data_IF_955862585785
#
_entry.id   IF_955862585785
#
_cell.length_a   1.000
_cell.length_b   1.000
_cell.length_c   1.000
_cell.angle_alpha   90.00
_cell.angle_beta   90.00
_cell.angle_gamma   90.00
#
_symmetry.space_group_name_H-M   'P 1'
#
loop_
_entity.id
_entity.type
_entity.pdbx_description
1 polymer ?
#
# COMPACT_ATOMS: atom_id res chain seq x y z
N UNK A 1 -7.75 5.15 -10.32
CA UNK A 1 -6.12 4.93 -10.89
C UNK A 1 -6.03 3.49 -11.52
N UNK A 2 -4.99 3.51 -12.77
CA UNK A 2 -4.80 1.86 -12.91
C UNK A 2 -4.40 1.65 -12.01
N UNK A 3 -3.92 0.21 -11.70
CA UNK A 3 -2.77 -0.49 -11.19
C UNK A 3 -2.90 -1.91 -11.83
N UNK A 4 -1.44 -2.41 -11.11
CA UNK A 4 -0.96 -4.24 -11.69
C UNK A 4 -1.54 -4.81 -10.86
N UNK A 5 -1.57 -4.67 -9.48
CA UNK A 5 -1.81 -5.78 -8.58
C UNK A 5 -2.96 -5.25 -7.22
N UNK A 6 -3.62 -5.85 -6.96
CA UNK A 6 -4.71 -5.61 -6.00
C UNK A 6 -4.35 -6.69 -4.41
N UNK A 7 -4.29 -5.93 -3.48
CA UNK A 7 -4.27 -6.18 -1.78
C UNK A 7 -5.00 -6.10 -1.09
N UNK A 8 -6.09 -7.01 -1.08
CA UNK A 8 -7.22 -6.64 0.06
C UNK A 8 -6.78 -6.49 1.74
N UNK A 9 -5.95 -5.87 2.32
CA UNK A 9 -5.89 -5.83 4.05
C UNK A 9 -6.93 -5.32 4.45
N UNK A 10 -8.25 -5.76 4.10
CA UNK A 10 -9.83 -5.06 5.10
C UNK A 10 -9.41 -6.02 6.15
N UNK A 11 -9.73 -5.15 7.53
CA UNK A 11 -9.74 -6.23 8.91
C UNK A 11 -8.92 -6.40 9.42
N UNK A 12 -7.49 -6.23 8.90
CA UNK A 12 -6.30 -6.65 9.24
C UNK A 12 -5.78 -5.14 10.12
N UNK A 13 -5.20 -5.63 11.56
CA UNK A 13 -5.07 -4.44 11.90
C UNK A 13 -3.15 -4.49 11.89
N UNK A 14 -2.48 -3.12 12.53
CA UNK A 14 -0.76 -2.68 12.45
C UNK A 14 0.18 -4.05 13.04
N UNK A 15 0.93 -4.69 12.46
CA UNK A 15 1.84 -3.95 11.51
C UNK A 15 1.27 -5.18 10.06
N UNK A 16 -0.22 -5.58 10.30
CA UNK A 16 -0.71 -7.03 9.36
C UNK A 16 -0.76 -6.07 7.86
N UNK A 17 -0.90 -4.97 7.65
CA UNK A 17 -1.41 -4.33 6.33
C UNK A 17 -0.23 -3.86 5.85
N UNK A 18 0.95 -3.61 6.75
CA UNK A 18 2.57 -3.50 5.90
C UNK A 18 2.88 -4.55 5.47
N UNK A 19 2.55 -5.78 5.98
CA UNK A 19 3.34 -7.13 5.92
C UNK A 19 2.90 -7.31 4.66
N UNK A 20 1.16 -7.61 4.28
CA UNK A 20 0.82 -7.85 3.34
C UNK A 20 1.48 -6.94 1.62
N UNK A 21 1.55 -5.69 2.24
CA UNK A 21 2.06 -4.60 1.24
C UNK A 21 3.30 -5.26 0.56
N UNK A 22 4.16 -5.50 1.39
CA UNK A 22 5.53 -5.93 1.11
C UNK A 22 5.18 -7.37 0.03
N UNK A 23 4.81 -8.31 0.91
CA UNK A 23 4.73 -9.20 -0.09
C UNK A 23 4.01 -9.27 -1.47
N UNK A 24 3.28 -8.30 -1.11
CA UNK A 24 2.71 -8.19 -2.72
C UNK A 24 3.68 -7.36 -3.55
N UNK A 25 4.37 -6.09 -3.00
CA UNK A 25 5.50 -5.93 -4.40
C UNK A 25 6.71 -6.89 -4.56
N UNK A 26 6.48 -7.63 -3.53
CA UNK A 26 8.35 -8.79 -3.79
C UNK A 26 7.88 -9.27 -5.29
N UNK A 27 6.50 -9.77 -5.55
CA UNK A 27 6.40 -9.79 -6.89
C UNK A 27 6.32 -9.38 -7.83
N UNK A 28 6.24 -7.86 -7.65
CA UNK A 28 6.30 -6.80 -8.70
C UNK A 28 7.73 -6.30 -9.11
N UNK A 29 7.42 -5.95 -10.69
CA UNK A 29 8.49 -5.33 -11.06
C UNK A 29 8.66 -3.82 -11.08
N UNK A 30 9.56 -2.91 -11.74
CA UNK A 30 10.09 -1.73 -11.04
C UNK A 30 8.30 -0.84 -11.79
N UNK A 31 8.55 0.24 -11.00
CA UNK A 31 7.05 1.19 -11.61
C UNK A 31 5.91 0.45 -11.80
N UNK A 32 5.78 -0.71 -11.64
CA UNK A 32 4.08 -1.16 -11.26
C UNK A 32 3.49 -0.77 -10.27
N UNK A 33 2.33 -0.47 -9.88
CA UNK A 33 1.35 -0.02 -9.28
C UNK A 33 0.67 -1.04 -8.66
N UNK A 34 1.09 -1.10 -6.98
CA UNK A 34 0.13 -1.75 -6.14
C UNK A 34 -1.01 -0.95 -5.23
N UNK A 35 -2.47 -1.73 -5.67
CA UNK A 35 -3.15 -1.03 -4.78
C UNK A 35 -4.02 -1.73 -3.58
N UNK A 36 -3.46 -1.07 -2.61
CA UNK A 36 -4.08 -1.36 -1.16
C UNK A 36 -4.33 -1.01 -0.30
N UNK A 37 -6.29 -1.93 -0.12
CA UNK A 37 -6.86 -1.60 0.91
C UNK A 37 -6.80 -1.39 2.32
N UNK A 38 -7.16 -1.34 3.14
CA UNK A 38 -7.01 -1.03 4.13
C UNK A 38 -7.94 -0.70 5.25
N UNK A 39 -8.29 -0.89 6.33
CA UNK A 39 -9.71 -0.18 7.50
C UNK A 39 -8.77 0.28 8.64
N UNK A 40 -7.29 -0.36 8.96
CA UNK A 40 -6.92 -0.12 10.40
C UNK A 40 -6.60 1.90 9.95
N UNK A 41 -7.46 2.52 11.27
CA UNK A 41 -7.40 3.72 11.13
C UNK A 41 -5.95 4.39 10.99
N UNK A 42 -4.79 3.54 11.52
CA UNK A 42 -3.32 3.85 11.36
C UNK A 42 -2.65 3.73 10.17
N UNK A 43 -3.14 3.16 9.34
CA UNK A 43 -2.92 2.72 7.98
C UNK A 43 -2.17 4.10 7.22
N UNK A 44 -2.63 5.24 7.22
CA UNK A 44 -2.21 6.58 6.57
C UNK A 44 -0.65 6.43 6.66
N UNK A 45 -0.58 6.75 8.78
CA UNK A 45 0.75 6.93 9.10
C UNK A 45 1.56 5.85 8.50
N UNK A 46 1.22 4.74 8.77
CA UNK A 46 2.37 3.25 8.61
C UNK A 46 2.53 3.36 7.39
N UNK A 47 1.96 3.47 6.20
CA UNK A 47 2.30 3.21 4.71
C UNK A 47 2.76 4.72 4.56
N UNK A 48 2.71 5.59 4.58
CA UNK A 48 3.53 6.94 4.66
C UNK A 48 5.08 6.76 5.13
N UNK A 49 4.97 6.20 6.50
CA UNK A 49 6.59 5.69 6.62
C UNK A 49 7.06 4.82 5.67
N UNK A 50 6.49 3.79 5.89
CA UNK A 50 6.80 2.87 4.92
C UNK A 50 7.52 2.94 3.29
N UNK A 51 6.27 3.84 2.44
CA UNK A 51 7.03 4.29 1.54
C UNK A 51 8.22 5.04 1.39
N UNK A 52 7.73 6.33 2.45
CA UNK A 52 9.78 6.87 2.97
C UNK A 52 11.14 6.03 2.91
N UNK A 53 10.60 4.96 3.91
CA UNK A 53 11.65 4.06 4.32
C UNK A 53 12.06 3.01 3.30
N UNK A 54 11.05 2.42 2.52
CA UNK A 54 11.35 2.16 1.22
C UNK A 54 11.87 2.31 -0.03
N UNK A 55 11.56 3.69 -0.08
CA UNK A 55 11.75 4.35 -1.81
C UNK A 55 10.80 4.15 -2.48
N UNK A 56 9.69 3.00 -2.20
CA UNK A 56 8.93 2.71 -2.99
C UNK A 56 7.68 4.32 -2.69
N UNK A 57 6.52 4.51 -4.06
CA UNK A 57 6.01 5.89 -3.79
C UNK A 57 5.10 5.65 -3.95
N UNK A 58 3.76 6.44 -2.65
CA UNK A 58 2.56 6.73 -2.51
C UNK A 58 2.33 7.28 -3.68
N UNK A 59 1.26 6.88 -4.59
CA UNK A 59 0.86 8.04 -5.39
C UNK A 59 -0.19 8.67 -5.48
N UNK A 60 -0.94 7.83 -4.40
CA UNK A 60 -2.22 8.34 -4.34
C UNK A 60 -2.94 7.78 -3.47
N UNK A 61 -4.17 8.53 -2.07
CA UNK A 61 -4.68 7.98 -1.26
C UNK A 61 -5.89 8.15 -1.24
N UNK A 62 -6.68 6.77 -1.66
CA UNK A 62 -8.33 7.39 -1.78
C UNK A 62 -9.01 6.95 -0.03
N UNK A 63 -9.77 8.19 0.22
CA UNK A 63 -10.65 7.64 1.93
C UNK A 63 -11.75 7.37 2.21
N UNK A 64 -12.65 6.90 2.84
CA UNK A 64 -13.80 7.13 2.86
C UNK A 64 -13.99 7.22 4.44
N UNK A 65 -15.54 6.45 4.80
CA UNK A 65 -15.85 6.50 6.32
C UNK A 65 -14.86 5.46 6.58
N UNK A 66 -14.78 4.51 6.06
CA UNK A 66 -14.36 2.92 6.83
C UNK A 66 -13.47 2.20 5.99
N UNK A 67 -12.52 2.86 4.58
CA UNK A 67 -11.63 2.18 4.59
C UNK A 67 -10.46 3.19 3.29
N UNK A 68 -9.24 3.08 3.59
CA UNK A 68 -8.71 4.13 2.77
C UNK A 68 -7.59 2.64 1.61
N UNK A 69 -7.53 3.37 0.52
CA UNK A 69 -6.94 2.70 -0.55
C UNK A 69 -5.52 3.55 -0.55
N UNK A 70 -4.16 2.91 -0.72
CA UNK A 70 -3.55 3.18 -1.18
C UNK A 70 -2.88 2.56 -3.04
N UNK A 71 -2.07 3.32 -3.23
CA UNK A 71 -1.62 3.16 -4.37
C UNK A 71 0.27 3.48 -4.64
N UNK A 72 0.36 2.26 -4.43
CA UNK A 72 2.11 2.39 -4.27
C UNK A 72 2.44 2.19 -5.69
N UNK A 73 3.93 2.75 -6.04
CA UNK A 73 4.70 2.22 -7.40
C UNK A 73 6.21 2.31 -6.57
N UNK A 74 6.14 0.63 -7.51
CA UNK A 74 7.55 -0.10 -6.79
C UNK A 74 8.31 1.05 -7.22
N UNK A 75 9.82 0.94 -6.17
CA UNK A 75 10.49 1.23 -7.12
C UNK A 75 11.69 0.78 -8.05
N UNK A 76 12.62 1.58 -8.45
CA UNK A 76 13.23 1.12 -9.90
C UNK A 76 14.49 0.15 -9.51
N UNK A 77 14.96 -0.06 -8.79
CA UNK A 77 15.74 -1.03 -8.29
C UNK A 77 15.25 -2.91 -7.77
#
# INVERSE_FOLDING_TARGET
>A
MEFDKEVDASGLNCPLPILRCKKGLSDMSAAQVLKVIATDPGSVKDFNAFCVQTGHELLQLDQDETSFTFYIKKRAD
#
